data_IF_672376786450
#
_entry.id   IF_672376786450
#
_cell.length_a   1.000
_cell.length_b   1.000
_cell.length_c   1.000
_cell.angle_alpha   90.00
_cell.angle_beta   90.00
_cell.angle_gamma   90.00
#
_symmetry.space_group_name_H-M   'P 1'
#
loop_
_entity.id
_entity.type
_entity.pdbx_description
1 polymer ?
#
# COMPACT_ATOMS: atom_id res chain seq x y z
N UNK A 1 17.43 -33.84 4.94
CA UNK A 1 17.34 -35.07 4.01
C UNK A 1 16.79 -35.70 4.93
N UNK A 2 15.41 -36.43 4.27
CA UNK A 2 14.95 -37.59 4.93
C UNK A 2 13.93 -37.42 6.95
N UNK A 3 13.41 -36.11 7.18
CA UNK A 3 12.93 -35.56 8.21
C UNK A 3 11.72 -35.98 7.95
N UNK A 4 11.47 -37.00 9.30
CA UNK A 4 10.29 -37.70 8.95
C UNK A 4 9.55 -36.79 10.27
N UNK A 5 7.83 -36.73 9.92
CA UNK A 5 7.02 -35.89 10.65
C UNK A 5 5.87 -37.18 10.60
N UNK A 6 4.81 -36.57 11.85
CA UNK A 6 3.17 -37.28 12.06
C UNK A 6 2.94 -36.60 10.45
N UNK A 7 1.71 -37.53 10.33
CA UNK A 7 1.05 -37.66 9.17
C UNK A 7 0.16 -36.36 9.46
N UNK A 8 -0.73 -35.93 10.13
CA UNK A 8 -1.52 -35.00 11.09
C UNK A 8 -0.77 -33.34 11.32
N UNK A 9 1.05 -33.09 10.94
CA UNK A 9 1.33 -31.80 10.87
C UNK A 9 0.91 -31.39 9.14
N UNK A 10 0.70 -32.28 8.00
CA UNK A 10 0.12 -31.92 7.00
C UNK A 10 -1.37 -31.14 6.97
N UNK A 11 -1.01 -29.81 6.81
CA UNK A 11 -2.42 -28.99 7.15
C UNK A 11 -3.03 -28.78 5.28
N UNK A 12 -4.12 -29.25 5.62
CA UNK A 12 -5.46 -28.70 4.11
C UNK A 12 -4.85 -29.95 3.72
N UNK A 13 -4.16 -31.01 3.66
CA UNK A 13 -3.71 -31.92 3.07
C UNK A 13 -2.41 -31.84 1.76
N UNK A 14 -1.95 -32.79 0.69
CA UNK A 14 -0.93 -32.09 -0.15
C UNK A 14 -1.38 -32.13 -1.23
N UNK A 15 -0.05 -30.95 -1.70
CA UNK A 15 -0.13 -30.22 -2.89
C UNK A 15 -1.80 -28.76 -2.22
N UNK A 16 -1.78 -28.43 -1.07
CA UNK A 16 -2.80 -27.30 -0.88
C UNK A 16 -1.95 -26.02 -0.54
N UNK A 17 -0.53 -26.55 -0.85
CA UNK A 17 0.45 -25.28 -0.22
C UNK A 17 -0.12 -23.73 -0.35
N UNK A 18 -0.40 -23.61 -1.73
CA UNK A 18 -0.90 -22.13 -2.60
C UNK A 18 -2.21 -21.79 -1.69
N UNK A 19 -2.98 -22.73 -1.85
CA UNK A 19 -4.20 -21.70 -1.33
C UNK A 19 -3.79 -21.82 0.49
N UNK A 20 -3.19 -22.55 1.09
CA UNK A 20 -3.04 -21.94 2.34
C UNK A 20 -2.08 -20.64 2.32
N UNK A 21 -1.03 -20.69 1.15
CA UNK A 21 -0.53 -19.23 1.00
C UNK A 21 -1.36 -18.04 0.90
N UNK A 22 -2.35 -18.39 0.09
CA UNK A 22 -2.92 -16.92 -0.24
C UNK A 22 -4.12 -16.99 0.80
N UNK A 23 -4.44 -17.72 1.52
CA UNK A 23 -5.19 -17.22 2.91
C UNK A 23 -4.68 -16.56 3.70
N UNK A 24 -3.12 -16.91 4.19
CA UNK A 24 -2.44 -16.01 4.69
C UNK A 24 -1.86 -14.47 4.28
N UNK A 25 -1.59 -14.53 3.13
CA UNK A 25 -1.28 -13.29 2.73
C UNK A 25 -2.56 -12.55 2.18
N UNK A 26 -3.42 -12.60 1.95
CA UNK A 26 -4.49 -11.90 2.18
C UNK A 26 -4.77 -10.62 3.44
N UNK A 27 -5.15 -11.04 4.95
CA UNK A 27 -4.76 -10.17 5.82
C UNK A 27 -3.15 -9.54 5.82
N UNK A 28 -2.35 -10.49 5.42
CA UNK A 28 -0.62 -9.64 5.53
C UNK A 28 -0.33 -8.96 4.71
N UNK A 29 -1.57 -8.06 3.25
CA UNK A 29 -1.37 -7.30 2.52
C UNK A 29 -1.93 -5.98 3.21
N UNK A 30 -2.97 -6.32 3.51
CA UNK A 30 -4.17 -5.37 4.60
C UNK A 30 -2.41 -4.72 5.74
N UNK A 31 -2.13 -5.34 6.17
CA UNK A 31 -0.86 -4.98 7.06
C UNK A 31 0.27 -4.61 6.48
N UNK A 32 0.84 -4.79 5.80
CA UNK A 32 1.61 -3.93 5.25
C UNK A 32 1.69 -3.05 4.57
N UNK A 33 0.34 -2.72 4.03
CA UNK A 33 -0.25 -1.14 3.34
C UNK A 33 -0.46 -0.20 4.64
N UNK A 34 -0.70 -0.93 6.40
CA UNK A 34 -0.92 0.49 6.98
C UNK A 34 -0.04 0.16 7.51
N UNK A 35 1.21 -0.33 7.58
CA UNK A 35 2.68 -0.30 8.28
C UNK A 35 3.82 0.77 6.84
N UNK A 36 3.28 0.70 6.38
CA UNK A 36 3.60 1.37 4.99
C UNK A 36 2.95 2.93 5.11
N UNK A 37 1.98 3.02 5.71
CA UNK A 37 1.05 4.36 6.26
C UNK A 37 2.07 5.43 7.51
N UNK A 38 2.10 3.83 8.01
CA UNK A 38 3.20 4.87 9.25
C UNK A 38 4.17 5.17 9.06
N UNK A 39 5.39 4.37 7.83
CA UNK A 39 6.33 5.35 7.41
C UNK A 39 6.39 6.37 7.04
N UNK A 40 5.37 6.57 5.90
CA UNK A 40 5.07 7.90 5.36
C UNK A 40 4.03 8.87 6.39
N UNK A 41 3.60 8.83 7.46
CA UNK A 41 3.63 9.77 8.56
C UNK A 41 4.81 10.10 8.89
N UNK A 42 5.73 9.52 9.23
CA UNK A 42 7.23 9.59 9.97
C UNK A 42 7.76 10.54 8.71
N UNK A 43 7.35 10.11 7.72
CA UNK A 43 8.14 11.40 6.45
C UNK A 43 7.50 12.58 6.26
N UNK A 44 6.37 12.52 6.42
CA UNK A 44 5.67 13.97 6.87
C UNK A 44 6.14 14.47 7.86
N UNK A 45 6.43 14.01 9.39
CA UNK A 45 6.62 14.92 10.67
C UNK A 45 8.65 15.22 10.31
N UNK A 46 9.10 13.97 9.62
CA UNK A 46 10.43 14.51 9.62
C UNK A 46 10.61 16.25 8.00
N UNK A 47 9.63 16.31 7.20
CA UNK A 47 9.76 16.82 5.88
C UNK A 47 9.23 18.39 7.13
N UNK A 48 8.25 18.35 7.63
CA UNK A 48 7.58 19.56 8.35
C UNK A 48 8.97 20.19 9.15
N UNK A 49 9.38 18.75 10.16
CA UNK A 49 10.80 19.67 11.43
C UNK A 49 12.05 20.22 10.49
N UNK A 50 12.53 19.82 9.32
CA UNK A 50 12.89 19.98 8.62
C UNK A 50 12.88 21.22 7.68
N UNK A 51 11.65 21.58 7.23
CA UNK A 51 11.35 22.71 6.24
C UNK A 51 11.33 23.88 7.48
N UNK A 52 11.00 23.83 8.89
CA UNK A 52 10.44 24.47 9.90
C UNK A 52 11.71 25.17 10.48
N UNK A 53 13.05 23.83 10.59
CA UNK A 53 13.96 24.41 11.43
C UNK A 53 15.36 25.34 10.63
N UNK A 54 15.46 24.20 9.36
CA UNK A 54 16.12 24.61 8.15
C UNK A 54 16.51 26.18 7.57
N UNK A 55 17.01 27.20 7.28
CA UNK A 55 17.33 28.13 6.49
C UNK A 55 17.84 28.00 5.21
N UNK A 56 17.84 28.64 4.56
CA UNK A 56 18.76 28.50 3.48
C UNK A 56 18.10 29.86 2.88
N UNK A 57 18.72 30.70 1.84
CA UNK A 57 18.28 32.02 1.19
C UNK A 57 17.59 32.82 1.98
N UNK A 58 17.88 32.98 2.98
CA UNK A 58 17.22 33.88 4.06
C UNK A 58 16.04 33.72 4.65
N UNK A 59 15.31 32.36 4.28
CA UNK A 59 14.24 31.86 4.39
C UNK A 59 14.16 30.41 5.18
N UNK A 60 13.06 30.42 6.12
CA UNK A 60 12.61 28.56 6.16
C UNK A 60 12.17 27.81 5.17
N UNK A 61 12.94 26.52 5.23
CA UNK A 61 13.44 25.64 3.73
C UNK A 61 11.19 25.68 3.48
N UNK A 62 10.16 25.32 4.55
CA UNK A 62 9.18 25.53 4.42
C UNK A 62 8.53 26.44 3.15
N UNK A 63 9.37 27.70 3.46
CA UNK A 63 9.09 28.52 2.40
C UNK A 63 9.36 28.82 1.10
N UNK A 64 10.51 27.88 0.88
CA UNK A 64 11.03 28.00 -0.89
C UNK A 64 10.55 27.05 -1.58
N UNK A 65 10.49 26.98 -2.47
CA UNK A 65 9.72 26.29 -4.03
C UNK A 65 8.13 25.76 -3.56
N UNK A 66 8.06 24.85 -3.64
CA UNK A 66 6.99 23.91 -3.50
C UNK A 66 6.10 22.92 -2.59
N UNK A 67 7.33 23.54 -1.58
CA UNK A 67 7.82 22.60 -0.36
C UNK A 67 6.07 22.62 0.74
N UNK A 68 5.32 23.66 0.50
CA UNK A 68 4.56 23.72 1.32
C UNK A 68 3.50 22.99 0.75
N UNK A 69 3.66 22.81 -0.77
CA UNK A 69 2.23 22.17 -1.61
C UNK A 69 2.68 20.37 -1.63
N UNK A 70 3.99 19.84 -1.38
CA UNK A 70 4.48 18.70 -0.90
C UNK A 70 3.91 18.45 0.07
N UNK A 71 4.54 18.71 1.11
CA UNK A 71 3.53 18.28 2.53
C UNK A 71 1.97 18.26 2.59
N UNK A 72 1.44 19.34 1.81
CA UNK A 72 -0.05 19.15 1.73
C UNK A 72 -0.62 17.97 1.09
N UNK A 73 0.16 17.76 -0.10
CA UNK A 73 0.00 16.47 -0.39
C UNK A 73 0.22 15.01 -0.34
N UNK A 74 1.43 15.29 0.33
CA UNK A 74 1.72 14.14 1.15
C UNK A 74 0.50 13.79 2.30
N UNK A 75 0.24 14.58 3.13
CA UNK A 75 -0.96 14.52 4.15
C UNK A 75 -2.08 14.20 3.56
N UNK A 76 -3.01 14.83 2.11
CA UNK A 76 -3.63 14.32 1.57
C UNK A 76 -3.63 12.78 1.08
N UNK A 77 -2.44 12.33 0.48
CA UNK A 77 -2.50 11.10 0.12
C UNK A 77 -2.23 10.24 1.45
N UNK A 78 -2.00 10.39 2.32
CA UNK A 78 -1.91 9.09 3.68
C UNK A 78 -3.42 9.16 3.94
N UNK A 79 -3.97 10.19 4.21
CA UNK A 79 -5.42 10.21 4.83
C UNK A 79 -6.73 8.99 3.56
N UNK A 80 -6.39 9.52 2.39
CA UNK A 80 -6.98 8.66 1.45
C UNK A 80 -6.52 7.47 1.80
N UNK A 81 -5.12 7.07 1.64
CA UNK A 81 -4.55 5.76 1.46
C UNK A 81 -5.29 4.78 2.74
N UNK A 82 -5.43 5.75 4.04
CA UNK A 82 -5.88 5.57 5.34
C UNK A 82 -6.71 4.95 5.09
N UNK A 83 -8.17 5.35 4.60
CA UNK A 83 -9.44 5.37 4.14
C UNK A 83 -9.30 3.97 3.50
N UNK A 84 -8.98 3.34 2.23
CA UNK A 84 -8.92 2.99 1.37
C UNK A 84 -8.85 1.46 2.23
N UNK A 85 -7.35 1.34 3.02
CA UNK A 85 -7.18 0.15 3.39
C UNK A 85 -7.94 -0.25 4.75
N UNK A 86 -8.33 0.83 5.55
CA UNK A 86 -9.72 0.54 6.56
C UNK A 86 -10.91 -0.18 5.44
N UNK A 87 -11.19 0.07 4.52
CA UNK A 87 -12.52 0.04 4.05
C UNK A 87 -11.70 -1.50 3.11
N UNK A 88 -10.74 -2.03 2.58
CA UNK A 88 -10.09 -3.29 2.43
C UNK A 88 -10.22 -4.33 3.45
N UNK A 89 -10.01 -3.64 4.68
CA UNK A 89 -10.19 -4.36 6.48
C UNK A 89 -11.36 -4.86 6.72
N UNK A 90 -12.35 -3.85 6.69
CA UNK A 90 -13.83 -3.93 6.45
C UNK A 90 -14.51 -5.11 5.82
N UNK A 91 -13.89 -4.91 3.87
CA UNK A 91 -14.62 -5.89 3.20
C UNK A 91 -13.45 -7.27 3.70
N UNK A 92 -12.88 -7.40 4.19
CA UNK A 92 -12.38 -8.81 4.69
C UNK A 92 -12.77 -9.36 5.46
N UNK A 93 -13.46 -8.08 6.37
CA UNK A 93 -14.18 -8.58 7.84
C UNK A 93 -15.24 -9.07 7.59
N UNK A 94 -16.51 -9.04 6.52
CA UNK A 94 -17.66 -8.59 6.05
C UNK A 94 -17.66 -9.66 5.28
N UNK A 95 -16.81 -9.87 3.49
CA UNK A 95 -17.21 -11.10 2.88
C UNK A 95 -16.18 -12.00 2.52
N UNK A 96 -14.84 -12.15 3.68
CA UNK A 96 -14.17 -12.64 3.40
C UNK A 96 -12.95 -12.76 2.49
N UNK A 97 -12.00 -13.21 2.65
CA UNK A 97 -10.52 -13.35 2.17
C UNK A 97 -11.03 -13.32 0.19
N UNK A 98 -11.63 -14.36 0.30
CA UNK A 98 -11.88 -14.63 -1.45
C UNK A 98 -12.62 -12.95 -2.24
N UNK A 99 -13.66 -12.74 -1.47
CA UNK A 99 -14.30 -11.65 -1.96
C UNK A 99 -13.68 -10.14 -1.91
N UNK A 100 -12.77 -10.22 -0.74
CA UNK A 100 -11.90 -9.15 -0.46
C UNK A 100 -10.93 -8.69 -1.14
N UNK A 101 -10.45 -9.78 -2.54
CA UNK A 101 -9.35 -9.85 -3.06
C UNK A 101 -9.02 -8.78 -4.00
N UNK A 102 -9.96 -8.02 -4.26
CA UNK A 102 -9.92 -6.99 -5.26
C UNK A 102 -9.74 -5.63 -4.53
N UNK A 103 -10.10 -5.62 -3.54
CA UNK A 103 -9.78 -4.22 -2.44
C UNK A 103 -8.77 -4.35 -1.88
N UNK A 104 -7.70 -6.02 -2.07
CA UNK A 104 -6.94 -5.99 -1.27
C UNK A 104 -5.37 -5.65 -2.21
N UNK A 105 -5.58 -5.99 -3.24
CA UNK A 105 -5.25 -5.53 -4.25
C UNK A 105 -4.76 -4.30 -4.95
N UNK A 106 -5.75 -3.86 -4.82
CA UNK A 106 -6.36 -2.39 -4.88
C UNK A 106 -5.17 -1.77 -3.67
N UNK A 107 -5.58 -1.62 -2.79
CA UNK A 107 -4.13 -0.88 -1.64
C UNK A 107 -3.24 -1.79 -1.67
N UNK A 108 -2.59 -2.89 -2.15
CA UNK A 108 -1.15 -3.42 -2.35
C UNK A 108 -1.10 -2.72 -3.48
N UNK A 109 -1.45 -2.77 -4.71
CA UNK A 109 -0.60 -1.69 -5.44
C UNK A 109 -0.18 -0.50 -5.31
N UNK A 110 -1.28 0.20 -4.47
CA UNK A 110 -1.42 1.98 -4.19
C UNK A 110 -0.35 2.14 -3.37
N UNK A 111 -0.80 1.81 -2.02
CA UNK A 111 -0.18 2.55 -1.13
C UNK A 111 1.55 2.17 -1.05
N UNK A 112 2.43 0.97 -1.28
CA UNK A 112 3.68 1.03 -1.07
C UNK A 112 4.64 2.01 -2.43
N UNK A 113 3.43 2.13 -3.19
CA UNK A 113 4.08 3.44 -4.01
C UNK A 113 4.01 4.58 -4.04
N UNK A 114 2.71 4.99 -3.68
CA UNK A 114 2.56 6.91 -2.89
C UNK A 114 3.57 6.83 -1.67
N UNK A 115 3.49 5.30 -0.95
CA UNK A 115 4.79 5.58 0.68
C UNK A 115 6.11 5.59 0.29
N UNK A 116 6.79 5.45 -1.10
CA UNK A 116 8.11 5.62 -1.89
C UNK A 116 7.97 7.01 -2.24
N UNK A 117 6.83 7.19 -3.03
CA UNK A 117 6.85 9.06 -3.28
C UNK A 117 7.04 10.36 -2.46
N UNK A 118 6.09 9.78 -1.41
CA UNK A 118 6.37 10.26 -0.08
C UNK A 118 7.38 10.50 0.73
N UNK A 119 8.23 9.56 0.43
CA UNK A 119 9.27 9.55 1.25
C UNK A 119 10.17 9.70 0.11
N UNK A 120 10.67 10.02 -0.90
CA UNK A 120 11.06 10.33 -1.55
C UNK A 120 11.44 12.23 -2.20
N UNK A 121 10.31 12.40 -1.94
CA UNK A 121 9.96 14.00 -1.31
C UNK A 121 10.54 14.57 0.07
N UNK A 122 10.36 13.15 1.00
CA UNK A 122 11.44 13.74 2.06
C UNK A 122 12.56 13.50 2.45
N UNK A 123 13.31 12.81 1.56
CA UNK A 123 14.39 12.63 1.23
C UNK A 123 14.68 13.90 0.14
N UNK A 124 14.67 14.81 -0.87
CA UNK A 124 14.95 15.47 -1.29
C UNK A 124 14.93 17.07 -0.74
N UNK A 125 13.88 17.37 0.77
CA UNK A 125 13.63 18.06 1.15
C UNK A 125 14.48 18.28 2.16
N UNK A 126 15.47 17.10 2.59
CA UNK A 126 16.86 16.64 3.20
C UNK A 126 17.56 17.15 2.82
N UNK A 127 18.30 17.02 1.69
CA UNK A 127 18.92 17.00 0.80
C UNK A 127 20.46 15.90 0.83
N UNK A 128 21.56 16.53 0.73
CA UNK A 128 22.23 15.42 0.92
C UNK A 128 22.19 14.75 2.12
N UNK A 129 21.90 15.29 3.91
CA UNK A 129 21.51 14.82 4.73
C UNK A 129 20.37 13.66 4.62
N UNK A 130 19.27 13.61 3.36
CA UNK A 130 18.41 12.66 3.15
C UNK A 130 18.80 11.31 2.73
N UNK A 131 20.03 11.58 2.15
CA UNK A 131 20.65 10.10 1.43
C UNK A 131 22.02 9.67 2.89
N UNK A 132 22.18 9.86 3.85
CA UNK A 132 23.07 9.79 4.52
C UNK A 132 22.03 8.89 5.74
N UNK A 133 23.31 8.28 6.51
CA UNK A 133 23.20 7.52 7.50
C UNK A 133 22.55 8.09 8.91
N UNK A 134 22.30 9.79 8.73
CA UNK A 134 21.82 10.74 10.04
C UNK A 134 20.39 10.52 9.67
N UNK A 135 20.03 10.12 9.05
CA UNK A 135 18.41 10.38 8.78
C UNK A 135 18.08 8.89 8.12
N UNK A 136 16.94 8.04 8.34
CA UNK A 136 16.60 6.77 8.45
C UNK A 136 15.59 6.93 6.71
N UNK A 137 15.43 7.88 6.32
CA UNK A 137 14.93 7.99 5.03
C UNK A 137 15.04 7.15 4.25
N UNK A 138 16.16 7.07 3.72
CA UNK A 138 16.91 5.87 2.59
C UNK A 138 16.42 4.38 3.01
N UNK A 139 16.40 4.16 4.15
CA UNK A 139 16.24 3.06 4.23
C UNK A 139 14.21 2.63 4.34
N UNK A 140 13.62 3.12 4.86
CA UNK A 140 12.22 3.58 5.21
C UNK A 140 11.87 3.43 3.52
N UNK A 141 12.46 4.38 2.60
CA UNK A 141 12.09 4.25 1.29
C UNK A 141 12.52 2.36 0.76
N UNK A 142 13.80 1.99 1.05
CA UNK A 142 14.17 0.48 0.31
C UNK A 142 13.28 -0.24 0.86
N UNK A 143 12.65 0.14 2.13
CA UNK A 143 11.52 -1.00 2.80
C UNK A 143 10.31 -0.86 1.96
N UNK A 144 10.38 0.33 1.86
CA UNK A 144 8.89 0.16 0.94
C UNK A 144 8.26 -0.09 -0.33
N UNK A 145 10.03 -0.10 -1.36
CA UNK A 145 10.31 -0.43 -2.70
C UNK A 145 10.62 -1.67 -2.72
N UNK A 146 10.79 -2.40 -1.55
CA UNK A 146 10.59 -3.59 -1.15
C UNK A 146 9.32 -4.24 -1.35
N UNK A 147 8.45 -3.57 -0.70
CA UNK A 147 7.13 -4.24 -0.54
C UNK A 147 6.30 -3.81 -2.05
N UNK A 148 6.34 -3.20 -2.76
CA UNK A 148 6.47 -3.34 -3.99
C UNK A 148 6.55 -4.57 -5.02
N UNK A 149 7.15 -5.75 -4.99
CA UNK A 149 7.77 -6.60 -4.83
C UNK A 149 7.40 -7.87 -4.05
N UNK A 150 7.47 -7.95 -2.99
CA UNK A 150 6.72 -9.00 -2.05
C UNK A 150 5.48 -8.94 -1.99
N UNK A 151 4.98 -9.93 -1.52
CA UNK A 151 3.67 -10.66 -1.34
C UNK A 151 2.39 -10.59 -2.75
N UNK A 152 3.74 -10.34 -4.35
CA UNK A 152 2.84 -10.00 -5.25
C UNK A 152 3.56 -8.71 -5.36
N UNK A 153 4.24 -8.58 -6.91
CA UNK A 153 4.28 -7.16 -7.81
C UNK A 153 3.55 -6.74 -7.90
N UNK A 154 3.57 -5.31 -8.23
CA UNK A 154 2.73 -3.94 -8.29
C UNK A 154 1.42 -4.34 -9.61
N UNK A 155 2.46 -4.84 -10.45
CA UNK A 155 1.32 -5.79 -12.01
C UNK A 155 0.78 -6.83 -11.15
N UNK A 156 0.88 -7.45 -10.32
CA UNK A 156 -0.38 -8.56 -10.45
C UNK A 156 -1.39 -8.00 -9.68
N UNK A 157 -1.05 -7.08 -9.10
CA UNK A 157 -2.34 -6.74 -8.31
C UNK A 157 -2.71 -5.60 -9.29
N UNK A 158 -2.75 -4.91 -9.86
CA UNK A 158 -2.85 -3.62 -11.23
C UNK A 158 -3.74 -4.99 -11.84
N UNK A 159 -3.49 -6.10 -12.27
CA UNK A 159 -4.27 -6.98 -13.00
C UNK A 159 -5.16 -7.73 -12.67
N UNK A 160 -5.24 -7.71 -11.03
CA UNK A 160 -6.71 -8.08 -10.44
C UNK A 160 -7.67 -7.11 -10.87
N UNK A 161 -7.18 -6.10 -10.19
CA UNK A 161 -8.35 -4.83 -10.30
C UNK A 161 -8.91 -4.48 -11.46
N UNK A 162 -7.66 -4.56 -12.57
CA UNK A 162 -8.37 -4.62 -14.47
C UNK A 162 -9.30 -5.73 -14.21
N UNK A 163 -8.71 -6.84 -14.44
CA UNK A 163 -10.30 -7.69 -14.68
C UNK A 163 -10.79 -7.84 -14.04
N UNK A 164 -11.32 -7.52 -12.84
CA UNK A 164 -12.32 -6.99 -11.88
C UNK A 164 -13.33 -6.47 -12.49
N UNK A 165 -12.44 -5.34 -12.95
CA UNK A 165 -13.74 -3.94 -13.94
C UNK A 165 -13.93 -4.10 -15.14
N UNK A 166 -13.08 -4.91 -15.71
CA UNK A 166 -13.53 -5.18 -17.73
C UNK A 166 -14.59 -6.38 -17.40
N UNK A 167 -14.50 -7.03 -16.29
CA UNK A 167 -15.71 -8.27 -16.06
C UNK A 167 -17.03 -8.04 -15.25
N UNK A 168 -16.67 -6.90 -14.65
CA UNK A 168 -18.19 -6.30 -14.67
C UNK A 168 -18.63 -5.28 -15.61
N UNK A 169 -17.56 -4.67 -16.08
CA UNK A 169 -18.90 -3.64 -17.53
C UNK A 169 -18.91 -4.51 -18.36
N UNK A 170 -18.50 -6.24 -18.51
CA UNK A 170 -19.19 -6.98 -19.49
C UNK A 170 -20.02 -7.31 -19.11
N UNK A 171 -20.26 -7.92 -17.78
CA UNK A 171 -21.62 -8.43 -17.35
C UNK A 171 -22.92 -7.26 -17.30
N UNK A 172 -22.80 -5.79 -17.15
CA UNK A 172 -23.48 -5.08 -17.30
C UNK A 172 -24.02 -4.52 -18.91
N UNK A 173 -23.28 -4.62 -19.89
CA UNK A 173 -23.49 -4.85 -21.46
C UNK A 173 -24.09 -6.20 -21.53
N UNK A 174 -24.08 -7.30 -20.85
CA UNK A 174 -25.04 -8.74 -21.36
C UNK A 174 -26.15 -8.77 -20.86
N UNK A 175 -26.51 -8.08 -19.52
CA UNK A 175 -27.60 -7.77 -18.59
C UNK A 175 -28.42 -6.63 -19.17
N UNK A 176 -27.92 -5.70 -19.65
CA UNK A 176 -28.35 -4.37 -19.57
C UNK A 176 -29.06 -3.47 -18.42
N UNK A 177 -28.41 -4.11 -17.02
CA UNK A 177 -28.59 -3.87 -15.98
C UNK A 177 -27.08 -3.13 -15.24
N UNK A 178 -27.10 -1.91 -15.22
CA UNK A 178 -26.02 -1.16 -14.11
C UNK A 178 -25.95 -1.09 -13.41
N UNK A 179 -24.82 -2.12 -12.94
CA UNK A 179 -24.43 -2.40 -11.42
C UNK A 179 -23.62 -1.32 -10.98
N UNK A 180 -23.72 -0.86 -9.37
CA UNK A 180 -23.31 0.16 -8.79
C UNK A 180 -22.00 -0.52 -8.78
N UNK A 181 -20.73 0.77 -9.21
CA UNK A 181 -19.60 0.56 -9.12
C UNK A 181 -18.36 0.79 -7.91
N UNK A 182 -18.65 -0.13 -7.46
CA UNK A 182 -17.74 -0.74 -6.43
C UNK A 182 -16.78 -1.47 -6.75
N UNK A 183 -15.42 -1.13 -6.08
CA UNK A 183 -14.22 -2.44 -6.87
C UNK A 183 -14.83 -3.52 -5.98
N UNK A 184 -15.74 -4.77 -6.28
CA UNK A 184 -15.97 -5.87 -6.05
C UNK A 184 -17.09 -5.86 -4.93
N UNK A 185 -17.84 -5.58 -4.53
CA UNK A 185 -18.76 -5.97 -3.90
C UNK A 185 -20.06 -5.16 -3.63
N UNK A 186 -20.98 -5.67 -2.89
CA UNK A 186 -22.26 -4.69 -3.11
C UNK A 186 -21.92 -3.51 -1.94
N UNK A 187 -22.56 -1.95 -1.89
CA UNK A 187 -22.37 -1.04 -1.82
C UNK A 187 -22.57 -1.75 -0.29
N UNK A 188 -22.03 -0.87 0.72
CA UNK A 188 -22.42 -0.84 2.16
C UNK A 188 -23.38 0.01 2.76
#
# INVERSE_FOLDING_TARGET
EDVRVPRENVLLGEGRGFEISQLRLGPGRIHHCMRSIGSAEKAIEMMVDRGTSREAFGKKLVNLGKNMEVISRARIEVEAMRLMVLRAAQAMDTLGNAEARVWVSAVKAMVPEKCCDIINEAIQMHGAAGVSQWFPLTDMWHSQRTLRLADGPDEVHHNVVARAEVRTREAERSSGEATTHTLGGPTL
#
